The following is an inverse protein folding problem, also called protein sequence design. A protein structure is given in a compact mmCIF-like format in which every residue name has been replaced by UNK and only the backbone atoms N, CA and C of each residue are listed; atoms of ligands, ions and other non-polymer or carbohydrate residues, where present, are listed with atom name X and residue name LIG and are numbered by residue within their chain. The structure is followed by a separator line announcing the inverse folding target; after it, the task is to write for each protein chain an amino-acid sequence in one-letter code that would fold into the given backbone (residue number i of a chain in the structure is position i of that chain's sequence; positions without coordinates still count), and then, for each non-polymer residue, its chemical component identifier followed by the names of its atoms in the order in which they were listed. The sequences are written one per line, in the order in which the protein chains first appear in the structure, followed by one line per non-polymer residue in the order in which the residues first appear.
data_IF_069768890269
#
_entry.id   IF_069768890269
#
_cell.length_a   1.000
_cell.length_b   1.000
_cell.length_c   1.000
_cell.angle_alpha   90.00
_cell.angle_beta   90.00
_cell.angle_gamma   90.00
#
_symmetry.space_group_name_H-M   'P 1'
#
loop_
_entity.id
_entity.type
_entity.pdbx_description
1 polymer ?
#
# COMPACT_ATOMS: atom_id res chain seq x y z
N UNK A 1 -11.73 -8.48 -21.16
CA UNK A 1 -12.15 -7.56 -20.11
C UNK A 1 -13.76 -7.48 -20.16
N UNK A 2 -14.12 -7.94 -19.53
CA UNK A 2 -15.87 -7.74 -18.94
C UNK A 2 -15.71 -6.14 -18.68
N UNK A 3 -17.14 -5.58 -19.02
CA UNK A 3 -18.21 -4.05 -18.69
C UNK A 3 -17.70 -4.32 -17.12
N UNK A 4 -17.79 -4.50 -16.25
CA UNK A 4 -17.58 -4.38 -14.95
C UNK A 4 -16.48 -4.22 -14.54
N UNK A 5 -15.41 -4.66 -15.36
CA UNK A 5 -13.76 -4.40 -14.87
C UNK A 5 -13.74 -3.24 -15.50
N UNK A 6 -14.30 -2.52 -17.21
CA UNK A 6 -14.01 -1.84 -17.74
C UNK A 6 -14.37 -0.39 -16.64
N UNK A 7 -15.55 -0.65 -16.09
CA UNK A 7 -15.61 0.59 -15.39
C UNK A 7 -15.15 0.67 -13.97
N UNK A 8 -14.22 0.09 -13.15
CA UNK A 8 -13.91 -0.02 -12.58
C UNK A 8 -12.25 0.92 -12.47
N UNK A 9 -11.76 0.13 -13.77
CA UNK A 9 -10.96 0.64 -14.11
C UNK A 9 -10.91 2.47 -14.62
N UNK A 10 -11.88 2.70 -15.19
CA UNK A 10 -11.84 4.19 -15.82
C UNK A 10 -12.11 4.81 -14.35
N UNK A 11 -12.95 3.91 -13.49
CA UNK A 11 -13.35 5.08 -12.08
C UNK A 11 -11.98 5.11 -11.66
N UNK A 12 -10.85 4.35 -11.44
CA UNK A 12 -9.74 4.34 -10.77
C UNK A 12 -8.73 5.57 -11.21
N UNK A 13 -8.91 5.47 -12.86
CA UNK A 13 -7.69 6.52 -13.46
C UNK A 13 -8.24 8.05 -13.17
N UNK A 14 -9.48 8.18 -12.77
CA UNK A 14 -10.06 9.38 -12.56
C UNK A 14 -10.14 9.47 -10.91
N UNK A 15 -10.53 8.91 -10.05
CA UNK A 15 -10.25 8.77 -8.67
C UNK A 15 -8.80 9.27 -8.68
N UNK A 16 -8.38 8.12 -8.93
CA UNK A 16 -7.03 8.62 -8.57
C UNK A 16 -5.80 9.82 -8.92
N UNK A 17 -6.57 9.84 -9.92
CA UNK A 17 -6.33 11.68 -10.41
C UNK A 17 -6.90 12.83 -9.55
N UNK A 18 -8.11 13.11 -9.33
CA UNK A 18 -8.74 13.69 -8.94
C UNK A 18 -9.46 13.91 -7.70
N UNK A 19 -9.46 12.47 -7.08
CA UNK A 19 -10.00 12.70 -5.45
C UNK A 19 -11.32 11.22 -5.47
N UNK A 20 -11.53 11.22 -4.64
CA UNK A 20 -13.20 10.32 -4.67
C UNK A 20 -14.32 11.71 -4.75
N UNK A 21 -14.13 12.30 -3.89
CA UNK A 21 -15.49 13.64 -3.81
C UNK A 21 -15.97 14.03 -5.15
N UNK A 22 -14.62 14.38 -5.64
CA UNK A 22 -14.77 15.74 -7.35
C UNK A 22 -15.39 14.55 -8.20
N UNK A 23 -15.18 12.88 -8.05
CA UNK A 23 -15.93 12.41 -9.47
C UNK A 23 -17.25 11.91 -9.14
N UNK A 24 -18.42 12.13 -10.26
CA UNK A 24 -19.58 11.45 -9.81
C UNK A 24 -19.86 10.70 -10.94
N UNK A 25 -20.76 9.68 -11.05
CA UNK A 25 -20.87 8.70 -11.82
C UNK A 25 -21.27 9.11 -13.60
N UNK A 26 -21.31 10.44 -13.41
CA UNK A 26 -21.81 11.16 -15.02
C UNK A 26 -20.30 11.29 -15.37
N UNK A 27 -19.33 11.01 -14.54
CA UNK A 27 -17.65 11.72 -15.05
C UNK A 27 -17.27 10.56 -15.32
N UNK A 28 -17.45 8.83 -15.10
CA UNK A 28 -16.87 7.98 -14.93
C UNK A 28 -17.74 7.50 -16.14
N UNK A 29 -19.24 8.03 -16.68
CA UNK A 29 -19.87 7.97 -17.81
C UNK A 29 -19.47 8.30 -19.22
N UNK A 30 -18.89 9.48 -18.93
CA UNK A 30 -18.14 10.37 -20.17
C UNK A 30 -16.75 10.30 -20.46
N UNK A 31 -16.35 9.85 -19.30
CA UNK A 31 -14.67 9.21 -19.25
C UNK A 31 -14.31 7.63 -20.34
N UNK A 32 -15.17 7.11 -20.16
CA UNK A 32 -15.53 5.57 -20.46
C UNK A 32 -16.10 5.82 -22.35
N UNK A 33 -17.29 7.04 -22.57
CA UNK A 33 -17.97 7.13 -23.29
C UNK A 33 -19.53 6.02 -23.26
N UNK A 34 -19.57 5.69 -22.41
CA UNK A 34 -20.79 4.92 -21.70
C UNK A 34 -22.06 5.82 -21.60
N UNK A 35 -23.09 4.65 -22.02
CA UNK A 35 -24.16 5.72 -21.08
C UNK A 35 -24.49 5.32 -19.81
N UNK A 36 -24.81 6.65 -19.11
CA UNK A 36 -25.19 6.15 -17.60
C UNK A 36 -26.26 5.35 -17.23
N UNK A 37 -27.35 4.51 -18.08
CA UNK A 37 -27.58 3.52 -18.13
C UNK A 37 -26.79 2.27 -18.01
N UNK A 38 -26.04 1.71 -18.40
CA UNK A 38 -25.14 1.15 -18.45
C UNK A 38 -24.24 0.70 -17.52
N UNK A 39 -23.29 2.02 -17.14
CA UNK A 39 -23.33 1.70 -15.42
C UNK A 39 -24.31 1.70 -14.30
N UNK A 40 -25.18 2.49 -14.50
CA UNK A 40 -26.19 2.02 -13.84
C UNK A 40 -26.68 0.41 -13.71
N UNK A 41 -26.46 -0.30 -14.93
CA UNK A 41 -26.90 -1.94 -15.00
C UNK A 41 -25.73 -2.88 -13.82
N UNK A 42 -24.71 -2.16 -13.46
CA UNK A 42 -23.85 -2.83 -12.89
C UNK A 42 -23.92 -2.12 -11.55
N UNK A 43 -23.79 -0.94 -11.34
CA UNK A 43 -23.39 -0.44 -10.09
C UNK A 43 -24.66 1.02 -9.79
N UNK A 44 -25.26 0.72 -8.38
CA UNK A 44 -26.34 1.20 -8.49
C UNK A 44 -25.74 2.75 -7.96
N UNK A 45 -24.83 3.07 -7.33
CA UNK A 45 -24.25 3.77 -6.95
C UNK A 45 -22.64 4.25 -7.28
N UNK A 46 -22.39 5.31 -6.50
CA UNK A 46 -20.55 5.60 -6.79
C UNK A 46 -20.23 4.53 -5.59
N UNK A 47 -20.58 4.55 -4.33
CA UNK A 47 -20.34 4.10 -3.00
C UNK A 47 -19.85 2.39 -3.47
N UNK A 48 -20.86 1.88 -4.37
CA UNK A 48 -20.48 0.23 -4.49
C UNK A 48 -19.37 0.41 -5.70
N UNK A 49 -19.15 1.09 -6.07
CA UNK A 49 -17.88 1.17 -7.49
C UNK A 49 -16.81 1.27 -6.50
N UNK A 50 -16.54 2.50 -6.11
CA UNK A 50 -15.63 2.72 -4.87
C UNK A 50 -15.21 1.39 -3.74
N UNK A 51 -16.00 0.89 -3.30
CA UNK A 51 -15.99 -0.69 -2.70
C UNK A 51 -15.29 -1.79 -3.30
N UNK A 52 -15.87 -2.03 -4.66
CA UNK A 52 -15.83 -2.74 -5.61
C UNK A 52 -13.97 -2.47 -6.03
N UNK A 53 -13.71 -1.29 -6.49
CA UNK A 53 -12.53 -1.10 -6.94
C UNK A 53 -11.74 -1.07 -5.27
N UNK A 54 -11.56 -1.00 -4.30
CA UNK A 54 -10.57 -1.31 -3.56
C UNK A 54 -10.45 -2.76 -3.15
N UNK A 55 -11.50 -3.86 -3.89
CA UNK A 55 -11.31 -5.33 -3.58
C UNK A 55 -10.46 -5.50 -4.32
N UNK A 56 -10.62 -4.65 -6.02
CA UNK A 56 -10.07 -5.40 -6.50
C UNK A 56 -8.43 -4.63 -6.48
N UNK A 57 -8.26 -3.74 -5.86
CA UNK A 57 -6.64 -3.09 -5.75
C UNK A 57 -6.23 -4.46 -4.10
N UNK A 58 -6.81 -4.55 -3.29
CA UNK A 58 -6.42 -5.40 -2.58
C UNK A 58 -6.12 -6.65 -3.13
N UNK A 59 -6.78 -7.21 -4.06
CA UNK A 59 -6.37 -8.74 -4.62
C UNK A 59 -5.17 -8.29 -5.84
N UNK A 60 -4.96 -7.77 -6.30
CA UNK A 60 -3.63 -7.15 -7.45
C UNK A 60 -2.38 -6.82 -6.27
N UNK A 61 -3.15 -6.06 -5.20
CA UNK A 61 -1.79 -6.01 -4.05
C UNK A 61 -1.17 -7.18 -3.73
N UNK A 62 -1.95 -8.07 -3.05
CA UNK A 62 -1.60 -9.39 -2.39
C UNK A 62 -0.67 -10.09 -3.77
N UNK A 63 -1.40 -10.03 -5.12
CA UNK A 63 -0.33 -11.09 -5.78
C UNK A 63 0.95 -10.00 -5.98
N UNK A 64 1.19 -8.79 -6.12
CA UNK A 64 1.89 -8.12 -6.19
C UNK A 64 3.19 -8.43 -4.88
N UNK A 65 2.37 -7.84 -3.79
CA UNK A 65 3.67 -8.42 -2.40
C UNK A 65 4.08 -9.66 -2.17
N UNK A 66 3.34 -10.85 -2.86
CA UNK A 66 3.62 -12.54 -2.70
C UNK A 66 4.33 -12.15 -3.48
N UNK A 67 4.39 -11.82 -4.70
CA UNK A 67 5.88 -11.94 -5.86
C UNK A 67 7.24 -11.34 -5.21
N UNK A 68 6.99 -10.38 -4.64
CA UNK A 68 7.85 -9.94 -3.94
C UNK A 68 8.84 -10.77 -3.31
N UNK A 69 7.75 -11.11 -1.90
CA UNK A 69 8.10 -12.20 -1.30
C UNK A 69 8.88 -13.54 -1.52
N UNK A 70 8.52 -13.97 -2.82
CA UNK A 70 8.78 -15.01 -3.51
C UNK A 70 10.01 -15.05 -4.59
N UNK A 71 10.61 -13.89 -4.86
CA UNK A 71 11.54 -13.63 -5.25
C UNK A 71 12.88 -12.69 -4.85
N UNK A 72 12.38 -12.40 -3.85
CA UNK A 72 13.62 -11.44 -3.27
C UNK A 72 14.08 -12.64 -2.34
N UNK A 73 16.03 -12.32 -2.66
CA UNK A 73 16.58 -13.37 -2.02
C UNK A 73 17.15 -13.12 -0.47
N UNK A 74 16.38 -12.29 -0.12
CA UNK A 74 16.47 -11.80 1.62
C UNK A 74 15.87 -10.56 2.10
N UNK A 75 15.37 -10.66 3.68
CA UNK A 75 14.67 -9.93 3.91
C UNK A 75 15.03 -8.22 3.68
N UNK A 76 16.54 -7.68 4.02
CA UNK A 76 16.51 -6.11 3.02
C UNK A 76 16.25 -6.22 1.68
N UNK A 77 16.53 -7.72 0.94
CA UNK A 77 15.55 -7.10 -0.55
C UNK A 77 14.26 -6.28 -0.59
N UNK A 78 13.73 -7.83 0.00
CA UNK A 78 12.27 -7.21 0.40
C UNK A 78 11.75 -6.44 0.72
N UNK A 79 12.05 -5.86 1.36
CA UNK A 79 12.06 -3.90 1.84
C UNK A 79 12.33 -3.33 0.98
N UNK A 80 13.07 -2.81 0.64
CA UNK A 80 13.97 -2.76 -0.96
C UNK A 80 13.21 -2.51 -1.90
N UNK A 81 12.67 -3.84 -2.80
CA UNK A 81 11.84 -3.78 -3.70
C UNK A 81 10.41 -3.30 -3.43
N UNK A 82 9.82 -3.66 -2.10
CA UNK A 82 8.69 -3.28 -1.58
C UNK A 82 8.41 -1.62 -1.05
N UNK A 83 9.57 -1.00 -1.11
CA UNK A 83 10.03 0.69 -1.35
C UNK A 83 9.73 1.07 -2.61
N UNK A 84 10.39 0.19 -3.68
CA UNK A 84 10.24 0.81 -4.89
C UNK A 84 8.35 0.70 -5.46
N UNK A 85 8.17 -0.55 -5.32
CA UNK A 85 6.31 -1.02 -5.36
C UNK A 85 5.80 0.59 -5.02
N UNK A 86 5.88 0.65 -3.93
CA UNK A 86 5.28 2.40 -3.20
C UNK A 86 5.36 3.44 -4.17
N UNK A 87 6.70 3.55 -5.03
CA UNK A 87 7.50 4.91 -5.45
C UNK A 87 6.12 5.09 -6.23
N UNK A 88 6.21 3.65 -7.28
CA UNK A 88 5.40 3.58 -8.81
C UNK A 88 4.32 3.85 -8.13
N UNK A 89 3.29 3.45 -7.16
CA UNK A 89 2.04 3.81 -6.88
C UNK A 89 1.99 4.95 -6.42
N UNK A 90 2.24 5.57 -5.57
CA UNK A 90 2.53 6.51 -4.81
C UNK A 90 2.70 8.01 -5.84
N UNK A 91 3.44 7.84 -7.76
CA UNK A 91 3.00 8.48 -8.70
C UNK A 91 1.83 8.93 -9.26
N UNK A 92 1.38 7.46 -8.98
CA UNK A 92 0.16 8.16 -9.85
C UNK A 92 -1.00 7.87 -9.22
N UNK A 93 -1.08 7.84 -7.76
CA UNK A 93 -2.52 8.27 -7.09
C UNK A 93 -2.43 9.57 -5.71
N UNK A 94 -3.27 10.61 -6.26
CA UNK A 94 -3.67 11.58 -5.02
C UNK A 94 -3.89 11.03 -4.04
N UNK A 95 -2.80 11.94 -2.86
CA UNK A 95 -2.63 11.34 -1.69
C UNK A 95 -4.41 11.32 -0.75
N UNK A 96 -4.98 12.24 -1.77
CA UNK A 96 -5.97 12.48 -0.79
C UNK A 96 -7.17 11.71 -0.89
N UNK A 97 -7.05 10.45 -2.27
CA UNK A 97 -7.91 9.26 -2.19
C UNK A 97 -8.04 8.69 -0.92
N UNK A 98 -6.81 8.43 -0.27
CA UNK A 98 -6.80 7.67 0.81
C UNK A 98 -6.86 8.51 2.58
N UNK A 99 -6.82 9.67 2.38
CA UNK A 99 -7.55 10.67 3.19
C UNK A 99 -9.18 10.42 3.15
N UNK A 100 -9.77 10.46 2.26
CA UNK A 100 -11.20 10.22 1.39
C UNK A 100 -11.72 9.01 2.35
N UNK A 101 -11.30 7.80 1.30
CA UNK A 101 -11.72 6.49 1.93
C UNK A 101 -11.68 6.65 3.61
N UNK A 102 -10.97 7.06 4.27
CA UNK A 102 -10.97 6.72 5.72
C UNK A 102 -11.95 7.71 6.59
N UNK A 103 -12.17 8.69 5.95
CA UNK A 103 -12.98 9.39 6.58
C UNK A 103 -14.77 9.28 6.28
N UNK A 104 -14.78 9.03 5.43
CA UNK A 104 -15.76 9.34 4.12
C UNK A 104 -16.64 7.63 3.89
N UNK A 105 -15.49 6.55 3.86
CA UNK A 105 -16.33 5.06 3.05
C UNK A 105 -15.52 4.36 4.17
N UNK A 106 -15.97 4.18 6.02
CA UNK A 106 -15.32 3.63 6.45
C UNK A 106 -16.31 2.09 6.45
N UNK A 107 -17.02 1.18 5.80
CA UNK A 107 -16.96 0.06 5.55
C UNK A 107 -16.07 -0.94 4.61
N UNK A 108 -15.68 0.64 3.25
CA UNK A 108 -14.94 -0.23 2.68
C UNK A 108 -13.13 0.05 3.07
N UNK A 109 -13.02 1.05 4.23
CA UNK A 109 -11.40 0.94 5.09
C UNK A 109 -11.57 -0.63 6.05
N UNK A 110 -12.45 -0.76 6.28
CA UNK A 110 -12.70 -1.77 7.10
C UNK A 110 -11.86 -3.14 6.05
N UNK A 111 -12.17 -3.01 4.90
CA UNK A 111 -11.35 -4.19 3.85
C UNK A 111 -10.21 -4.06 4.02
N UNK A 112 -9.32 -2.62 3.57
CA UNK A 112 -7.87 -2.54 3.32
C UNK A 112 -7.38 -2.95 5.36
N UNK A 113 -8.13 -2.06 6.35
CA UNK A 113 -7.72 -2.83 7.48
C UNK A 113 -7.44 -4.46 8.09
N UNK A 114 -8.53 -5.37 7.18
CA UNK A 114 -8.56 -6.71 7.24
C UNK A 114 -7.16 -7.15 6.35
N UNK A 115 -7.10 -6.75 5.12
CA UNK A 115 -5.75 -6.73 4.39
C UNK A 115 -4.47 -6.46 4.88
N UNK A 116 -4.49 -5.76 5.69
CA UNK A 116 -3.72 -4.73 6.33
C UNK A 116 -3.49 -5.92 7.45
N UNK A 117 -4.03 -6.02 8.32
CA UNK A 117 -3.64 -6.18 9.84
C UNK A 117 -4.11 -8.45 10.10
N UNK A 118 -4.61 -9.06 8.33
CA UNK A 118 -4.22 -10.57 8.33
C UNK A 118 -3.12 -10.93 7.13
N UNK A 119 -3.08 -9.91 6.45
CA UNK A 119 -2.55 -10.97 5.08
C UNK A 119 -0.56 -9.97 5.01
N UNK A 120 -0.83 -8.59 5.34
CA UNK A 120 0.83 -7.96 5.35
C UNK A 120 1.33 -8.63 6.66
N UNK A 121 0.51 -8.36 7.84
CA UNK A 121 0.87 -8.71 9.25
C UNK A 121 1.78 -10.06 8.91
N UNK A 122 0.98 -10.57 8.38
CA UNK A 122 1.58 -12.25 8.41
C UNK A 122 2.79 -12.12 7.42
N UNK A 123 2.64 -11.46 6.51
CA UNK A 123 4.03 -11.42 5.58
C UNK A 123 4.95 -10.85 5.83
N UNK A 124 4.73 -9.86 7.03
CA UNK A 124 5.96 -8.91 7.78
C UNK A 124 6.11 -10.18 8.74
N UNK A 125 5.79 -10.85 9.51
CA UNK A 125 5.85 -12.12 10.44
C UNK A 125 6.88 -12.94 9.58
N UNK A 126 6.36 -13.53 8.88
CA UNK A 126 7.39 -14.62 8.19
C UNK A 126 8.70 -13.85 7.68
N UNK A 127 8.54 -12.82 6.49
CA UNK A 127 10.28 -12.40 6.81
C UNK A 127 11.12 -11.66 7.79
N UNK A 128 10.61 -11.28 8.84
CA UNK A 128 11.36 -11.05 10.17
C UNK A 128 12.02 -12.40 10.38
N UNK A 129 11.08 -13.30 10.76
CA UNK A 129 11.44 -14.88 11.07
C UNK A 129 12.58 -15.95 9.86
N UNK A 130 12.33 -15.25 8.88
CA UNK A 130 13.39 -15.71 7.97
C UNK A 130 14.44 -14.87 8.20
N UNK A 131 14.52 -13.70 7.96
CA UNK A 131 16.16 -13.33 8.71
C UNK A 131 16.47 -13.17 9.80
N UNK A 132 15.83 -13.90 10.76
CA UNK A 132 16.79 -14.12 11.92
C UNK A 132 17.47 -15.17 11.85
N UNK A 133 17.05 -16.60 10.66
CA UNK A 133 17.84 -17.66 10.82
C UNK A 133 18.51 -17.09 9.75
N UNK A 134 18.71 -16.14 8.72
CA UNK A 134 19.92 -15.95 7.94
C UNK A 134 20.98 -14.91 8.23
N UNK A 135 20.57 -14.72 9.74
CA UNK A 135 21.30 -13.69 10.87
C UNK A 135 21.22 -12.45 10.45
N UNK A 136 20.11 -12.02 9.60
CA UNK A 136 20.21 -10.87 8.87
C UNK A 136 19.06 -9.51 10.13
N UNK A 137 18.26 -10.02 10.95
CA UNK A 137 17.65 -9.61 11.91
C UNK A 137 18.29 -10.30 13.08
N UNK A 138 17.82 -9.06 13.91
CA UNK A 138 18.46 -9.64 15.70
C UNK A 138 17.46 -10.47 15.90
N UNK A 139 18.23 -11.19 17.28
CA UNK A 139 17.47 -12.24 18.10
C UNK A 139 16.82 -11.98 19.26
N UNK A 140 17.24 -11.02 19.51
CA UNK A 140 17.04 -10.32 20.87
C UNK A 140 15.30 -9.24 20.74
N UNK A 141 14.50 -9.10 19.44
CA UNK A 141 13.64 -8.41 19.32
C UNK A 141 12.15 -9.30 19.18
N UNK A 142 11.01 -8.92 19.97
CA UNK A 142 9.96 -9.52 20.00
C UNK A 142 9.20 -9.16 18.04
N UNK A 143 9.22 -10.12 17.84
CA UNK A 143 9.01 -10.18 16.21
C UNK A 143 7.53 -9.52 15.88
N UNK A 144 6.66 -10.53 16.87
CA UNK A 144 5.11 -10.10 16.79
C UNK A 144 4.89 -8.29 17.01
N UNK A 145 5.81 -8.52 17.84
CA UNK A 145 5.36 -6.48 18.39
C UNK A 145 5.59 -5.57 17.28
N UNK A 146 7.00 -5.90 16.82
CA UNK A 146 7.68 -5.02 15.54
C UNK A 146 6.89 -4.82 14.69
N UNK A 147 6.22 -6.58 14.06
CA UNK A 147 5.91 -6.80 12.85
C UNK A 147 4.51 -6.24 13.21
N UNK A 148 3.58 -6.01 13.91
CA UNK A 148 2.21 -5.10 14.45
C UNK A 148 3.00 -3.40 14.66
N UNK A 149 4.13 -3.18 15.01
CA UNK A 149 4.37 -1.99 14.87
C UNK A 149 4.30 -1.26 13.44
N UNK A 150 5.20 -2.01 12.71
CA UNK A 150 5.86 -2.01 11.27
C UNK A 150 4.17 -2.08 10.21
N UNK A 151 3.06 -2.44 10.13
CA UNK A 151 1.94 -2.19 9.76
C UNK A 151 1.23 -1.30 10.70
N UNK A 152 0.75 -1.10 11.62
CA UNK A 152 0.09 0.03 11.94
C UNK A 152 0.99 1.56 11.39
N UNK A 153 1.88 1.45 11.25
CA UNK A 153 2.72 2.61 10.41
C UNK A 153 2.41 2.92 8.98
N UNK A 154 1.95 1.81 8.53
CA UNK A 154 0.73 2.18 7.12
C UNK A 154 -0.49 2.87 7.32
N UNK A 155 -1.01 2.63 8.23
CA UNK A 155 -2.74 3.51 8.63
C UNK A 155 -1.76 5.04 9.06
N UNK A 156 -1.20 5.16 9.90
CA UNK A 156 -0.69 6.18 10.66
C UNK A 156 -0.12 7.60 9.00
N UNK A 157 0.59 6.79 8.09
CA UNK A 157 0.62 7.72 7.18
C UNK A 157 -0.30 7.94 6.02
N UNK A 158 -1.32 6.85 5.71
CA UNK A 158 -2.37 6.90 4.60
C UNK A 158 -3.37 7.73 5.57
N UNK A 159 -3.65 7.47 6.71
CA UNK A 159 -4.92 8.31 7.35
C UNK A 159 -5.12 9.97 7.74
N UNK A 160 -3.38 10.96 7.46
CA UNK A 160 -2.98 11.86 7.64
C UNK A 160 -3.29 12.63 8.97
N UNK A 161 -3.54 11.90 9.79
CA UNK A 161 -3.72 12.49 10.96
C UNK A 161 -2.49 12.55 11.96
N UNK A 162 -1.85 11.62 11.50
CA UNK A 162 -0.32 12.02 12.55
C UNK A 162 0.88 12.79 11.29
N UNK A 163 0.51 12.54 10.23
CA UNK A 163 1.58 13.47 9.38
C UNK A 163 0.53 13.99 7.32
N UNK A 164 0.43 15.28 8.44
CA UNK A 164 -1.44 16.03 7.50
C UNK A 164 0.23 16.09 6.11
N UNK A 165 -1.34 15.83 5.10
CA UNK A 165 -0.74 15.59 3.45
C UNK A 165 -0.67 16.67 3.31
N UNK A 166 -0.66 18.40 3.73
CA UNK A 166 -0.66 19.48 3.56
C UNK A 166 1.02 19.88 3.78
N UNK A 167 1.39 19.35 4.33
CA UNK A 167 2.90 19.29 5.70
C UNK A 167 4.00 18.03 4.93
N UNK A 168 3.52 17.13 5.15
CA UNK A 168 4.40 15.83 4.78
C UNK A 168 3.79 15.58 3.41
N UNK A 169 4.88 14.91 2.57
CA UNK A 169 4.98 14.11 1.51
C UNK A 169 5.03 12.36 2.41
N UNK A 170 3.54 12.07 1.79
CA UNK A 170 3.25 10.85 2.42
C UNK A 170 4.54 9.35 1.58
N UNK A 171 4.77 9.55 0.51
CA UNK A 171 5.60 8.86 -0.21
C UNK A 171 7.04 8.88 0.65
N UNK A 172 7.46 10.40 1.28
CA UNK A 172 8.73 10.42 1.79
C UNK A 172 8.62 9.67 3.15
N UNK A 173 7.79 10.07 3.92
CA UNK A 173 7.31 9.37 5.20
C UNK A 173 7.24 7.82 5.15
N UNK A 174 6.81 7.40 4.36
CA UNK A 174 6.47 5.94 3.97
C UNK A 174 7.53 4.90 4.05
N UNK A 175 8.75 5.71 3.30
CA UNK A 175 10.24 5.37 2.59
C UNK A 175 10.98 5.76 4.35
N UNK A 176 11.10 6.55 4.41
CA UNK A 176 11.74 7.24 5.94
C UNK A 176 11.34 6.16 7.20
N UNK A 177 9.66 5.84 7.49
CA UNK A 177 9.70 4.94 8.03
C UNK A 177 10.40 3.39 8.05
N UNK A 178 9.88 3.04 6.74
CA UNK A 178 10.65 1.93 6.03
C UNK A 178 12.28 1.86 6.82
N UNK A 179 12.90 2.90 6.13
CA UNK A 179 14.37 2.31 6.57
C UNK A 179 14.37 2.53 7.57
N UNK A 180 13.99 3.52 8.71
CA UNK A 180 14.20 3.37 10.22
C UNK A 180 13.84 2.12 10.61
N UNK A 181 12.79 1.46 10.45
CA UNK A 181 12.30 0.30 10.43
C UNK A 181 13.30 -1.07 10.59
N UNK A 182 14.19 -1.32 9.28
CA UNK A 182 15.00 -1.55 8.45
C UNK A 182 16.39 -1.79 9.41
N UNK A 183 16.32 -0.27 9.76
CA UNK A 183 17.98 -0.45 10.36
C UNK A 183 17.35 -0.90 12.09
N UNK A 184 16.60 -0.49 12.74
CA UNK A 184 15.85 -1.06 13.57
C UNK A 184 16.09 -2.60 13.98
N UNK A 185 15.56 -2.75 13.58
CA UNK A 185 15.62 -4.51 13.22
C UNK A 185 16.61 -5.62 12.99
N UNK A 186 17.52 -4.53 11.83
CA UNK A 186 18.98 -5.87 11.47
C UNK A 186 20.31 -5.57 12.33
N UNK A 187 20.53 -6.75 12.14
CA UNK A 187 22.29 -6.69 12.48
C UNK A 187 23.01 -6.10 12.28
N UNK A 188 24.12 -6.57 12.41
CA UNK A 188 25.36 -5.66 11.97
C UNK A 188 25.88 -6.17 10.18
N UNK A 189 25.47 -7.17 10.47
CA UNK A 189 25.28 -8.13 8.68
C UNK A 189 24.30 -7.79 8.02
N UNK A 190 23.08 -7.34 8.54
CA UNK A 190 21.86 -6.63 7.60
C UNK A 190 22.04 -5.04 7.27
N UNK A 191 22.70 -4.60 8.63
CA UNK A 191 23.61 -2.75 8.08
C UNK A 191 24.64 -2.92 6.70
N UNK A 192 25.18 -3.97 6.77
CA UNK A 192 26.21 -3.52 5.46
C UNK A 192 25.43 -3.66 4.68
N UNK A 193 24.63 -4.75 4.44
CA UNK A 193 23.48 -5.01 3.22
C UNK A 193 22.59 -4.08 2.48
N UNK A 194 22.20 -3.17 3.62
CA UNK A 194 21.27 -1.93 3.69
C UNK A 194 22.44 -1.03 3.06
N UNK A 195 23.19 -0.97 3.55
CA UNK A 195 24.57 0.44 3.10
C UNK A 195 24.80 -0.20 1.74
N UNK A 196 24.85 -1.87 1.10
CA UNK A 196 25.16 -2.10 -0.31
C UNK A 196 24.25 -1.35 -1.33
N UNK A 197 22.42 -1.98 -0.71
CA UNK A 197 21.51 -1.20 -1.61
C UNK A 197 21.42 -0.01 -1.53
N UNK A 198 21.81 1.05 -0.50
CA UNK A 198 21.98 2.53 -0.91
C UNK A 198 23.25 2.78 -1.47
N UNK A 199 23.98 2.22 -2.12
CA UNK A 199 25.21 2.42 -2.49
C UNK A 199 26.06 3.53 -1.49
N UNK A 200 25.85 2.98 -0.09
CA UNK A 200 26.77 3.69 0.84
C UNK A 200 27.66 3.21 0.86
N UNK A 201 28.97 3.93 0.93
CA UNK A 201 30.20 3.40 1.18
C UNK A 201 30.63 3.96 2.62
N UNK A 202 31.33 2.89 3.49
CA UNK A 202 31.57 2.70 4.56
C UNK A 202 32.94 3.60 5.08
N UNK A 203 32.73 4.79 5.34
CA UNK A 203 34.10 5.60 6.01
C UNK A 203 35.14 4.65 7.00
#
# INVERSE_FOLDING_TARGET
MGTPIKILKGAEELIFKYGIKNITMDDIARHLSMSKKTIYKYYKEKDEIIHSLMKLNIEEDKCRVTKVYDKASNVVEEVFELMKEMRDMFTKINPIVFHELYKYYPETWKEFQCFKNEFILEKVEQSLLKGQKDGLIRKDINIKLLAKLRVENIEMTLGGEVFAHDKFNMLDVQLAISEHFLYGVCTLKGHKLINKYKNIEEE
#
